data_IF_870213837806
#
_entry.id   IF_870213837806
#
_cell.length_a   1.000
_cell.length_b   1.000
_cell.length_c   1.000
_cell.angle_alpha   90.00
_cell.angle_beta   90.00
_cell.angle_gamma   90.00
#
_symmetry.space_group_name_H-M   'P 1'
#
loop_
_entity.id
_entity.type
_entity.pdbx_description
1 polymer ?
#
# COMPACT_ATOMS: atom_id res chain seq x y z
N UNK A 1 -5.84 14.43 -9.64
CA UNK A 1 -4.73 14.92 -9.05
C UNK A 1 -3.54 14.26 -10.15
N UNK A 2 -2.51 15.28 -10.26
CA UNK A 2 -1.24 14.54 -11.06
C UNK A 2 -0.18 13.67 -9.76
N UNK A 3 0.15 13.02 -10.14
CA UNK A 3 1.01 11.97 -10.06
C UNK A 3 2.45 12.09 -10.16
N UNK A 4 3.48 12.25 -9.04
CA UNK A 4 4.69 12.48 -8.74
C UNK A 4 5.43 11.52 -9.68
N UNK A 5 6.55 11.76 -10.12
CA UNK A 5 7.32 10.96 -11.12
C UNK A 5 7.93 9.56 -10.29
N UNK A 6 7.96 9.55 -9.19
CA UNK A 6 8.38 8.56 -7.87
C UNK A 6 7.07 7.54 -8.06
N UNK A 7 5.85 8.31 -7.68
CA UNK A 7 4.66 7.68 -7.41
C UNK A 7 4.04 6.88 -9.31
N UNK A 8 4.47 7.23 -9.77
CA UNK A 8 4.19 6.81 -11.55
C UNK A 8 5.25 5.32 -11.25
N UNK A 9 6.26 5.83 -11.20
CA UNK A 9 7.30 4.33 -11.12
C UNK A 9 6.70 3.24 -10.57
N UNK A 10 6.39 3.96 -9.62
CA UNK A 10 6.12 2.74 -8.25
C UNK A 10 4.17 2.48 -9.07
N UNK A 11 3.41 2.90 -9.80
CA UNK A 11 2.33 2.19 -10.02
C UNK A 11 2.92 1.81 -11.31
N UNK A 12 3.87 2.11 -12.28
CA UNK A 12 3.67 1.34 -13.37
C UNK A 12 4.51 0.01 -13.10
N UNK A 13 5.73 -0.07 -11.83
CA UNK A 13 5.86 -1.43 -11.26
C UNK A 13 4.85 -2.35 -11.03
N UNK A 14 3.47 -1.98 -10.27
CA UNK A 14 2.98 -2.65 -10.01
C UNK A 14 1.88 -3.09 -10.92
N UNK A 15 1.62 -2.64 -11.78
CA UNK A 15 0.97 -2.77 -12.88
C UNK A 15 1.55 -4.28 -13.84
N UNK A 16 2.60 -4.08 -13.72
CA UNK A 16 3.45 -5.22 -14.25
C UNK A 16 3.97 -6.27 -13.34
N UNK A 17 3.38 -5.99 -12.04
CA UNK A 17 4.33 -7.69 -11.02
C UNK A 17 2.72 -8.02 -10.09
N UNK A 18 1.47 -7.20 -10.40
CA UNK A 18 0.78 -7.03 -9.37
C UNK A 18 0.86 -6.31 -8.02
N UNK A 19 1.88 -6.66 -7.45
CA UNK A 19 2.04 -6.06 -5.99
C UNK A 19 3.43 -5.28 -5.92
N UNK A 20 3.88 -4.36 -5.15
CA UNK A 20 5.08 -4.12 -4.36
C UNK A 20 5.19 -4.85 -3.40
N UNK A 21 6.49 -4.87 -2.58
CA UNK A 21 7.53 -4.59 -1.27
C UNK A 21 7.77 -3.52 -1.16
N UNK A 22 8.12 -3.17 0.37
CA UNK A 22 8.99 -1.97 0.73
C UNK A 22 10.78 -2.20 0.36
N UNK A 23 11.31 -3.41 0.34
CA UNK A 23 12.32 -3.96 -0.43
C UNK A 23 12.28 -4.16 -1.88
N UNK A 24 11.14 -3.75 -2.72
CA UNK A 24 11.22 -4.34 -4.19
C UNK A 24 11.01 -2.77 -4.21
N UNK A 25 10.33 -2.02 -4.00
CA UNK A 25 10.82 -0.40 -4.04
C UNK A 25 12.10 0.27 -4.09
N UNK A 26 12.91 -0.36 -3.52
CA UNK A 26 14.25 -0.03 -3.36
C UNK A 26 14.70 -0.29 -4.69
N UNK A 27 14.55 -1.45 -5.14
CA UNK A 27 15.04 -1.48 -6.35
C UNK A 27 14.78 -0.94 -7.82
N UNK A 28 13.33 -0.15 -7.91
CA UNK A 28 13.03 0.68 -8.35
C UNK A 28 13.94 1.60 -8.59
N UNK A 29 14.36 1.70 -10.46
CA UNK A 29 15.40 2.58 -10.96
C UNK A 29 14.44 3.98 -10.89
N UNK A 30 15.12 4.72 -10.42
CA UNK A 30 14.36 6.28 -10.36
C UNK A 30 14.09 6.20 -8.71
N UNK A 31 13.62 6.01 -8.01
CA UNK A 31 12.30 5.85 -7.11
C UNK A 31 13.47 6.49 -5.60
N UNK A 32 14.42 5.35 -5.96
CA UNK A 32 15.95 5.43 -4.24
C UNK A 32 16.69 5.82 -5.38
N UNK A 33 17.35 7.17 -5.34
CA UNK A 33 18.83 7.50 -6.38
C UNK A 33 19.56 7.61 -5.15
N UNK A 34 19.60 8.40 -3.59
CA UNK A 34 20.58 8.16 -3.01
C UNK A 34 20.95 8.04 -1.45
N UNK A 35 19.56 7.57 -0.89
CA UNK A 35 19.61 7.02 0.48
C UNK A 35 20.53 5.96 1.67
N UNK A 36 21.25 6.58 1.93
CA UNK A 36 21.53 5.21 3.16
C UNK A 36 20.33 4.53 4.38
N UNK A 37 19.17 5.34 4.20
CA UNK A 37 18.18 5.00 4.25
C UNK A 37 16.96 4.54 3.34
N UNK A 38 17.46 3.88 2.38
CA UNK A 38 16.27 3.61 1.11
C UNK A 38 15.09 3.06 1.48
N UNK A 39 14.93 1.82 2.46
CA UNK A 39 14.16 1.61 2.84
C UNK A 39 13.04 1.98 3.91
N UNK A 40 13.43 3.15 4.67
CA UNK A 40 12.62 3.93 5.27
C UNK A 40 12.04 4.99 4.85
N UNK A 41 12.86 5.48 3.53
CA UNK A 41 12.10 6.29 2.68
C UNK A 41 11.23 5.60 1.20
N UNK A 42 10.94 4.63 0.95
CA UNK A 42 10.30 3.57 0.30
C UNK A 42 8.98 3.05 1.37
N UNK A 43 9.38 2.90 2.55
CA UNK A 43 8.32 2.60 3.53
C UNK A 43 7.43 3.85 3.57
N UNK A 44 8.15 4.97 3.85
CA UNK A 44 7.22 6.70 3.71
C UNK A 44 6.43 6.70 2.94
N UNK A 45 7.65 6.50 1.89
CA UNK A 45 6.70 6.80 0.32
C UNK A 45 5.03 5.99 -0.39
N UNK A 46 5.85 4.75 0.05
CA UNK A 46 4.43 3.86 0.12
C UNK A 46 3.24 3.69 1.07
N UNK A 47 3.61 4.32 2.36
CA UNK A 47 2.62 4.83 3.50
C UNK A 47 1.85 6.11 2.89
N UNK A 48 2.41 7.03 2.76
CA UNK A 48 1.79 8.30 1.52
C UNK A 48 1.45 7.48 0.65
N UNK A 49 1.23 7.15 -0.25
CA UNK A 49 0.58 6.29 -1.42
C UNK A 49 -0.71 5.61 -1.06
N UNK A 50 -0.29 5.05 -0.01
CA UNK A 50 -1.76 4.37 0.75
C UNK A 50 -2.72 4.88 1.82
N UNK A 51 -2.36 6.24 2.50
CA UNK A 51 -3.16 7.13 2.99
C UNK A 51 -3.83 8.07 2.06
N UNK A 52 -3.55 8.11 0.73
CA UNK A 52 -4.00 8.70 -0.03
C UNK A 52 -5.14 7.81 -1.64
N UNK A 53 -5.38 6.85 -0.88
CA UNK A 53 -6.21 5.55 -1.64
C UNK A 53 -5.66 5.45 -2.97
N UNK A 54 -4.42 5.84 -3.04
CA UNK A 54 -3.79 4.99 -4.35
C UNK A 54 -3.22 4.00 -4.58
N UNK A 55 -2.85 3.02 -3.29
CA UNK A 55 -2.71 1.84 -3.01
C UNK A 55 -3.65 1.38 -1.82
N UNK A 56 -3.14 0.06 -2.03
CA UNK A 56 -4.02 -0.78 -0.77
C UNK A 56 -3.14 -1.97 -0.20
N UNK A 57 -2.80 -1.51 1.21
CA UNK A 57 -1.54 -2.62 1.81
C UNK A 57 -2.83 -3.78 1.88
N UNK A 58 -2.15 -5.37 1.29
CA UNK A 58 -2.94 -6.31 1.30
C UNK A 58 -2.01 -6.94 2.30
N UNK A 59 -0.89 -6.92 2.90
CA UNK A 59 -0.06 -7.76 4.20
C UNK A 59 1.03 -6.79 4.48
N UNK A 60 1.11 -7.18 6.07
CA UNK A 60 2.45 -6.19 6.01
C UNK A 60 3.70 -5.75 5.20
N UNK A 61 3.93 -4.75 4.75
CA UNK A 61 5.01 -4.15 3.60
C UNK A 61 4.66 -4.60 2.43
N UNK A 62 3.73 -4.78 1.89
CA UNK A 62 3.06 -5.33 0.51
C UNK A 62 1.48 -4.27 0.06
N UNK A 63 1.84 -3.50 -0.64
CA UNK A 63 0.63 -2.78 -1.45
C UNK A 63 0.98 -3.46 -3.06
N UNK A 64 -0.59 -2.73 -3.17
CA UNK A 64 -1.07 -3.13 -4.51
C UNK A 64 -1.83 -1.92 -5.21
N UNK A 65 -2.17 -2.16 -6.29
CA UNK A 65 -3.07 -0.96 -7.38
C UNK A 65 -4.82 -1.12 -6.32
N UNK A 66 -5.56 -0.50 -6.29
CA UNK A 66 -6.67 -1.50 -5.52
C UNK A 66 -7.76 -1.01 -6.93
N UNK A 67 -8.26 -2.15 -6.87
CA UNK A 67 -9.33 -2.69 -8.08
C UNK A 67 -10.46 -1.48 -7.97
N UNK A 68 -10.46 -0.65 -9.28
CA UNK A 68 -11.34 0.27 -9.73
C UNK A 68 -12.89 0.00 -9.14
N UNK A 69 -13.18 0.51 -8.07
CA UNK A 69 -14.61 0.62 -6.94
C UNK A 69 -14.48 0.13 -5.67
N UNK A 70 -13.37 -0.19 -4.84
CA UNK A 70 -12.63 -0.19 -4.13
C UNK A 70 -12.00 0.94 -3.46
N UNK A 71 -12.69 2.43 -3.62
CA UNK A 71 -12.26 3.90 -2.85
C UNK A 71 -11.93 2.96 -1.61
N UNK A 72 -11.35 2.86 -0.76
CA UNK A 72 -11.33 2.59 0.57
C UNK A 72 -12.12 3.61 1.09
N UNK A 73 -13.73 3.40 1.52
CA UNK A 73 -14.31 3.61 3.14
C UNK A 73 -13.61 3.12 3.87
N UNK A 74 -13.31 3.76 4.86
CA UNK A 74 -12.82 3.28 6.31
C UNK A 74 -12.99 2.29 7.06
N UNK A 75 -12.98 1.13 6.76
CA UNK A 75 -14.12 0.04 7.60
C UNK A 75 -13.11 -0.65 8.21
N UNK A 76 -12.45 -0.04 9.63
CA UNK A 76 -12.27 -0.98 10.43
C UNK A 76 -12.84 -2.20 10.66
N UNK A 77 -12.52 -3.72 11.16
CA UNK A 77 -13.12 -4.50 11.11
C UNK A 77 -14.01 -4.23 12.05
N UNK A 78 -15.42 -3.90 12.24
CA UNK A 78 -16.29 -4.06 13.97
C UNK A 78 -15.99 -5.34 14.26
N UNK A 79 -14.93 -5.87 15.33
CA UNK A 79 -15.11 -7.11 16.01
C UNK A 79 -16.59 -7.45 16.16
N UNK A 80 -16.98 -8.39 15.50
CA UNK A 80 -18.66 -9.82 15.76
C UNK A 80 -18.65 -9.44 17.26
N UNK A 81 -19.07 -8.94 17.60
CA UNK A 81 -19.94 -9.22 19.17
C UNK A 81 -20.77 -10.47 19.15
N UNK A 82 -20.13 -11.90 19.35
CA UNK A 82 -20.40 -13.20 19.33
C UNK A 82 -21.15 -13.03 21.01
N UNK A 83 -22.32 -12.73 20.85
CA UNK A 83 -23.54 -12.95 22.39
C UNK A 83 -23.19 -14.59 21.64
N UNK A 84 -22.72 -15.95 22.46
CA UNK A 84 -22.91 -17.05 22.85
C UNK A 84 -24.08 -16.68 24.30
N UNK A 85 -25.47 -16.56 23.87
CA UNK A 85 -26.58 -17.26 24.47
C UNK A 85 -26.22 -18.19 24.62
N UNK A 86 -25.72 -19.34 25.58
CA UNK A 86 -26.01 -20.66 25.96
C UNK A 86 -26.76 -20.37 27.29
N UNK A 87 -27.90 -20.06 27.95
CA UNK A 87 -29.34 -20.74 27.44
C UNK A 87 -28.92 -22.09 28.95
N UNK A 88 -29.66 -21.16 29.68
CA UNK A 88 -30.17 -22.39 30.93
C UNK A 88 -30.58 -23.61 30.20
#
# INVERSE_FOLDING_TARGET
MKLTHKQRLIVDYIRKNGSITVEQCQSVPGVNTYYCNGAKHCGNLLRTMNKSGLLERVKKGTYRIPEVGRLRTSSKPQLADERQQSLF
#
